data_IF_455299160969
#
_entry.id   IF_455299160969
#
_cell.length_a   1.000
_cell.length_b   1.000
_cell.length_c   1.000
_cell.angle_alpha   90.00
_cell.angle_beta   90.00
_cell.angle_gamma   90.00
#
_symmetry.space_group_name_H-M   'P 1'
#
loop_
_entity.id
_entity.type
_entity.pdbx_description
1 polymer ?
#
# COMPACT_ATOMS: atom_id res chain seq x y z
N UNK A 1 0.20 -12.41 -21.59
CA UNK A 1 1.72 -12.86 -21.58
C UNK A 1 2.43 -12.31 -19.79
N UNK A 2 2.28 -14.04 -19.09
CA UNK A 2 3.30 -14.12 -17.51
C UNK A 2 2.62 -12.77 -16.95
N UNK A 3 1.53 -12.89 -15.69
CA UNK A 3 1.68 -12.31 -14.48
C UNK A 3 1.95 -13.21 -13.81
N UNK A 4 2.36 -14.55 -13.95
CA UNK A 4 3.11 -15.30 -13.30
C UNK A 4 4.29 -15.09 -12.55
N UNK A 5 5.02 -13.82 -12.67
CA UNK A 5 6.31 -13.37 -12.92
C UNK A 5 6.81 -12.52 -11.38
N UNK A 6 5.28 -12.12 -11.35
CA UNK A 6 5.16 -11.16 -10.57
C UNK A 6 4.86 -11.34 -8.64
N UNK A 7 4.56 -12.67 -8.92
CA UNK A 7 3.89 -13.26 -7.77
C UNK A 7 4.96 -13.94 -6.94
N UNK A 8 5.83 -14.06 -7.18
CA UNK A 8 7.25 -14.85 -6.32
C UNK A 8 7.94 -13.52 -5.82
N UNK A 9 7.80 -12.35 -5.57
CA UNK A 9 8.33 -11.31 -4.71
C UNK A 9 7.18 -11.08 -3.33
N UNK A 10 6.18 -11.82 -3.36
CA UNK A 10 5.58 -11.68 -2.02
C UNK A 10 4.96 -12.96 -1.94
N UNK A 11 5.38 -13.54 -0.92
CA UNK A 11 5.30 -14.93 0.20
C UNK A 11 4.31 -15.35 0.44
N UNK A 12 3.13 -14.69 0.05
CA UNK A 12 1.70 -15.02 0.25
C UNK A 12 1.67 -16.34 0.85
N UNK A 13 2.21 -17.02 0.53
CA UNK A 13 2.04 -18.62 0.08
C UNK A 13 2.71 -19.26 1.70
N UNK A 14 2.95 -18.41 2.08
CA UNK A 14 3.82 -19.39 3.75
C UNK A 14 2.43 -19.44 4.93
N UNK A 15 1.58 -18.49 4.91
CA UNK A 15 -0.14 -19.09 5.50
C UNK A 15 -0.32 -20.38 4.79
N UNK A 16 0.05 -21.57 5.77
CA UNK A 16 -0.87 -22.60 5.49
C UNK A 16 -2.20 -22.33 5.40
N UNK A 17 -3.20 -22.88 4.64
CA UNK A 17 -4.21 -23.24 4.09
C UNK A 17 -4.96 -24.17 4.64
N UNK A 18 -4.03 -24.72 5.35
CA UNK A 18 -4.85 -26.51 5.65
C UNK A 18 -5.22 -26.05 7.13
N UNK A 19 -5.21 -25.67 8.05
CA UNK A 19 -6.69 -25.40 9.24
C UNK A 19 -7.48 -24.38 8.94
N UNK A 20 -8.01 -23.45 8.04
CA UNK A 20 -9.21 -22.60 7.71
C UNK A 20 -10.25 -23.44 7.76
N UNK A 21 -10.77 -23.96 8.91
CA UNK A 21 -11.97 -24.88 8.75
C UNK A 21 -13.04 -23.35 8.48
N UNK A 22 -13.53 -22.79 7.49
CA UNK A 22 -14.42 -22.27 7.79
C UNK A 22 -15.57 -22.34 8.71
N UNK A 23 -16.16 -23.47 9.44
CA UNK A 23 -16.88 -23.90 9.73
C UNK A 23 -16.84 -23.69 11.25
N UNK A 24 -15.42 -23.36 11.58
CA UNK A 24 -15.37 -23.22 13.13
C UNK A 24 -14.92 -21.73 13.35
N UNK A 25 -14.70 -20.81 12.73
CA UNK A 25 -14.36 -19.34 13.00
C UNK A 25 -15.47 -18.87 13.76
N UNK A 26 -16.79 -18.81 13.75
CA UNK A 26 -17.44 -18.19 14.45
C UNK A 26 -18.02 -18.49 16.12
N UNK A 27 -17.91 -19.84 16.03
CA UNK A 27 -17.69 -20.91 17.30
C UNK A 27 -16.12 -20.29 18.03
N UNK A 28 -15.26 -20.51 17.78
CA UNK A 28 -14.03 -20.13 18.10
C UNK A 28 -13.88 -18.40 18.35
N UNK A 29 -14.54 -17.77 17.82
CA UNK A 29 -14.63 -16.12 17.65
C UNK A 29 -15.84 -15.64 18.81
N UNK A 30 -16.36 -16.61 18.95
CA UNK A 30 -17.51 -16.80 20.23
C UNK A 30 -16.88 -16.94 21.47
N UNK A 31 -16.19 -18.04 21.43
CA UNK A 31 -15.46 -18.70 22.36
C UNK A 31 -14.47 -17.63 23.15
N UNK A 32 -13.89 -17.21 22.52
CA UNK A 32 -12.33 -15.77 22.92
C UNK A 32 -13.03 -14.88 23.00
N UNK A 33 -14.31 -14.63 22.78
CA UNK A 33 -15.05 -13.11 23.73
C UNK A 33 -15.83 -13.43 24.99
N UNK A 34 -15.95 -14.96 24.62
CA UNK A 34 -16.82 -15.20 25.97
C UNK A 34 -15.44 -15.21 27.30
N UNK A 35 -14.17 -15.67 27.07
CA UNK A 35 -13.22 -16.46 27.93
C UNK A 35 -12.22 -14.57 28.13
N UNK A 36 -12.43 -13.74 27.10
CA UNK A 36 -12.13 -12.16 27.56
C UNK A 36 -12.98 -11.22 28.41
N UNK A 37 -14.21 -12.06 28.21
CA UNK A 37 -15.30 -11.24 29.31
C UNK A 37 -14.86 -10.21 30.55
N UNK A 38 -13.99 -11.06 31.44
CA UNK A 38 -13.62 -10.23 33.06
C UNK A 38 -12.74 -9.15 32.28
N UNK A 39 -11.67 -9.22 31.35
CA UNK A 39 -10.34 -8.32 31.31
C UNK A 39 -11.19 -7.56 30.23
N UNK A 40 -12.17 -7.13 29.66
CA UNK A 40 -13.16 -6.52 28.54
C UNK A 40 -14.29 -5.92 29.73
N UNK A 41 -14.32 -6.25 31.04
CA UNK A 41 -15.38 -5.92 31.72
C UNK A 41 -13.89 -4.36 32.69
N UNK A 42 -12.93 -4.98 33.04
CA UNK A 42 -12.01 -4.13 33.43
C UNK A 42 -11.49 -3.42 32.80
N UNK A 43 -11.00 -3.13 31.18
CA UNK A 43 -10.90 -2.33 30.57
C UNK A 43 -11.87 -1.58 29.45
N UNK A 44 -12.93 -1.80 30.12
CA UNK A 44 -14.30 -1.34 29.23
C UNK A 44 -14.31 -0.97 28.07
N UNK A 45 -13.30 -1.85 27.49
CA UNK A 45 -13.34 -2.07 26.07
C UNK A 45 -13.36 -3.48 25.44
N UNK A 46 -13.90 -3.90 24.43
CA UNK A 46 -13.89 -5.16 23.56
C UNK A 46 -12.37 -5.75 23.04
N UNK A 47 -11.85 -7.04 23.83
CA UNK A 47 -10.29 -6.82 23.82
C UNK A 47 -10.00 -8.26 22.24
N UNK A 48 -10.93 -8.15 21.92
CA UNK A 48 -11.07 -9.04 21.45
C UNK A 48 -11.90 -9.53 19.55
N UNK A 49 -11.64 -8.83 18.50
CA UNK A 49 -12.17 -8.79 17.50
C UNK A 49 -11.05 -8.22 16.25
N UNK A 50 -11.78 -8.11 15.06
CA UNK A 50 -11.14 -8.04 14.05
C UNK A 50 -10.72 -6.74 14.21
N UNK A 51 -11.19 -5.43 15.06
CA UNK A 51 -10.82 -4.52 15.43
C UNK A 51 -9.14 -3.98 16.08
N UNK A 52 -9.03 -5.67 16.26
CA UNK A 52 -7.58 -5.53 17.54
C UNK A 52 -6.56 -6.35 16.62
N UNK A 53 -7.41 -6.83 15.04
CA UNK A 53 -5.95 -7.84 14.03
C UNK A 53 -5.17 -6.88 13.40
N UNK A 54 -4.20 -6.86 13.09
CA UNK A 54 -3.03 -6.56 12.66
C UNK A 54 -2.30 -7.38 11.73
N UNK A 55 -2.09 -6.58 10.59
CA UNK A 55 -1.35 -7.53 9.39
C UNK A 55 0.18 -7.53 9.55
N UNK A 56 0.75 -8.16 9.48
CA UNK A 56 2.63 -8.57 9.17
C UNK A 56 3.09 -8.22 8.16
N UNK A 57 3.97 -7.27 7.52
CA UNK A 57 4.67 -7.57 6.14
C UNK A 57 5.59 -8.77 5.93
N UNK A 58 6.40 -9.31 5.69
CA UNK A 58 7.65 -10.14 6.26
C UNK A 58 8.35 -9.81 5.12
N UNK A 59 9.52 -8.98 5.28
CA UNK A 59 10.59 -9.48 3.95
C UNK A 59 11.62 -10.31 4.20
N UNK A 60 12.01 -11.41 3.39
CA UNK A 60 12.82 -12.61 3.52
C UNK A 60 12.49 -13.50 4.64
N UNK A 61 11.29 -13.87 5.45
CA UNK A 61 10.76 -13.81 6.56
C UNK A 61 10.48 -13.21 7.98
N UNK A 62 11.25 -11.93 7.65
CA UNK A 62 11.15 -11.25 9.07
C UNK A 62 10.30 -9.67 8.75
N UNK A 63 9.75 -9.67 10.05
CA UNK A 63 8.64 -8.43 10.17
C UNK A 63 9.53 -7.18 9.29
N UNK A 64 9.26 -6.45 8.49
CA UNK A 64 9.72 -5.07 7.56
C UNK A 64 9.48 -4.26 8.66
N UNK A 65 8.79 -3.88 9.62
CA UNK A 65 8.36 -3.35 10.53
C UNK A 65 9.60 -2.70 11.52
N UNK A 66 9.76 -4.16 12.23
CA UNK A 66 11.10 -4.35 12.43
C UNK A 66 12.42 -4.21 12.20
N UNK A 67 13.00 -5.10 11.16
CA UNK A 67 13.98 -5.29 11.01
C UNK A 67 14.82 -4.95 9.52
N UNK A 68 13.33 -3.83 8.65
CA UNK A 68 13.86 -3.50 7.18
C UNK A 68 14.30 -1.81 7.76
N UNK A 69 14.95 -1.84 6.79
CA UNK A 69 15.79 -0.26 6.68
C UNK A 69 14.48 0.39 6.16
N UNK A 70 14.55 1.73 6.37
CA UNK A 70 13.69 3.15 5.89
C UNK A 70 13.67 3.03 4.47
N UNK A 71 14.40 2.55 3.79
CA UNK A 71 13.92 2.29 2.53
C UNK A 71 13.12 1.17 1.82
N UNK A 72 13.72 0.35 2.70
CA UNK A 72 12.60 -1.10 2.38
C UNK A 72 11.12 -0.60 2.92
N UNK A 73 10.65 -0.35 3.96
CA UNK A 73 9.75 0.24 4.74
C UNK A 73 8.78 0.93 4.13
N UNK A 74 9.59 2.15 3.31
CA UNK A 74 8.92 2.70 1.95
C UNK A 74 8.31 1.63 0.94
N UNK A 75 9.32 1.29 0.23
CA UNK A 75 9.10 0.37 -0.90
C UNK A 75 7.64 -0.85 -0.32
N UNK A 76 8.04 -1.07 0.63
CA UNK A 76 6.73 -2.27 0.74
C UNK A 76 5.55 -1.50 1.07
N UNK A 77 5.32 -0.09 1.60
CA UNK A 77 4.32 0.50 1.67
C UNK A 77 3.70 0.91 0.36
N UNK A 78 4.72 1.48 -0.55
CA UNK A 78 4.32 1.87 -2.12
C UNK A 78 3.82 0.39 -3.01
N UNK A 79 3.93 -0.36 -2.46
CA UNK A 79 3.77 -2.24 -3.15
C UNK A 79 2.20 -2.32 -2.98
N UNK A 80 2.13 -2.26 -1.19
CA UNK A 80 0.95 -2.12 -0.59
C UNK A 80 -0.23 -1.20 -1.81
N UNK A 81 0.36 -0.30 -1.85
CA UNK A 81 -0.96 0.38 -2.40
C UNK A 81 -1.25 0.33 -3.82
N UNK A 82 0.05 -0.10 -4.39
CA UNK A 82 0.03 -0.39 -5.87
C UNK A 82 -0.89 -1.67 -6.12
N UNK A 83 -0.80 -2.43 -5.03
CA UNK A 83 -1.68 -3.84 -5.00
C UNK A 83 -3.17 -3.83 -4.67
N UNK A 84 -3.41 -2.71 -3.88
CA UNK A 84 -4.84 -2.53 -3.46
C UNK A 84 -5.51 -1.39 -4.98
N UNK A 85 -4.76 -0.85 -5.55
CA UNK A 85 -4.92 -0.24 -6.90
C UNK A 85 -5.43 -1.28 -7.46
N UNK A 86 -4.97 -2.23 -7.71
CA UNK A 86 -5.12 -3.42 -8.86
C UNK A 86 -5.92 -4.57 -8.13
N UNK A 87 -6.32 -4.26 -7.01
CA UNK A 87 -7.82 -5.19 -6.40
C UNK A 87 -8.74 -3.96 -6.87
N UNK A 88 -8.73 -2.69 -6.43
CA UNK A 88 -9.60 -1.94 -7.25
C UNK A 88 -10.04 -1.70 -8.33
N UNK A 89 -9.31 -1.79 -9.09
CA UNK A 89 -9.38 -2.12 -10.73
C UNK A 89 -10.49 -3.09 -11.39
N UNK A 90 -10.14 -4.85 -10.67
CA UNK A 90 -10.51 -5.78 -10.69
C UNK A 90 -11.52 -5.71 -10.35
N UNK A 91 -12.05 -5.26 -9.14
CA UNK A 91 -13.36 -5.02 -8.47
C UNK A 91 -14.19 -4.41 -9.00
N UNK A 92 -14.08 -3.26 -9.47
CA UNK A 92 -14.86 -1.70 -9.81
C UNK A 92 -14.67 -1.78 -11.29
N UNK A 93 -14.03 -2.60 -11.81
CA UNK A 93 -13.51 -2.72 -13.57
C UNK A 93 -13.65 -1.34 -14.26
N UNK A 94 -13.01 -0.26 -13.88
CA UNK A 94 -12.76 0.69 -14.31
C UNK A 94 -11.49 1.17 -13.60
N UNK A 95 -10.50 2.27 -14.35
CA UNK A 95 -9.48 2.18 -13.54
C UNK A 95 -9.61 3.77 -12.83
N UNK A 96 -8.99 3.91 -11.29
CA UNK A 96 -8.74 4.73 -10.81
C UNK A 96 -7.94 5.75 -10.68
N UNK A 97 -8.47 7.11 -10.54
CA UNK A 97 -7.77 8.63 -10.22
C UNK A 97 -6.61 8.31 -9.29
N UNK A 98 -5.19 7.91 -9.51
CA UNK A 98 -4.08 7.92 -8.65
C UNK A 98 -3.97 10.10 -7.99
N UNK A 99 -3.48 9.92 -6.71
CA UNK A 99 -3.38 11.34 -5.63
C UNK A 99 -1.94 10.54 -5.43
N UNK A 100 -0.99 11.42 -5.77
CA UNK A 100 0.60 11.13 -5.29
C UNK A 100 0.65 12.42 -4.29
N UNK A 101 0.48 12.52 -3.03
CA UNK A 101 0.76 13.97 -2.45
C UNK A 101 2.14 13.76 -1.85
N UNK A 102 3.43 14.25 -2.36
CA UNK A 102 4.86 14.72 -1.99
C UNK A 102 5.80 13.54 -1.84
N UNK A 103 5.11 12.43 -2.53
CA UNK A 103 5.51 11.24 -2.00
C UNK A 103 7.26 10.89 -2.87
N UNK A 104 7.32 11.77 -3.94
CA UNK A 104 8.96 11.71 -4.95
C UNK A 104 9.85 12.76 -3.21
N UNK A 105 9.37 13.71 -2.47
CA UNK A 105 10.53 14.01 -1.73
C UNK A 105 10.99 13.37 -0.66
N UNK A 106 10.42 11.49 -0.83
CA UNK A 106 10.71 10.59 0.24
C UNK A 106 11.14 9.38 -0.37
N UNK A 107 11.77 9.61 -1.90
CA UNK A 107 12.15 8.80 -2.32
C UNK A 107 13.48 8.95 -3.17
N UNK A 108 14.03 7.72 -3.07
CA UNK A 108 15.38 8.21 -3.94
C UNK A 108 15.07 7.95 -5.36
N UNK A 109 16.26 8.22 -6.38
CA UNK A 109 15.78 8.19 -7.89
C UNK A 109 15.47 6.28 -8.59
N UNK A 110 15.76 5.43 -7.99
CA UNK A 110 15.55 4.19 -7.86
C UNK A 110 14.53 4.02 -7.94
N UNK A 111 13.87 4.21 -6.65
CA UNK A 111 12.33 4.22 -6.17
C UNK A 111 11.23 5.04 -6.80
N UNK A 112 12.01 6.52 -7.10
CA UNK A 112 11.36 7.22 -8.00
C UNK A 112 10.65 6.45 -9.69
N UNK A 113 11.63 6.22 -10.18
CA UNK A 113 11.54 5.55 -11.19
C UNK A 113 10.63 4.22 -10.93
N UNK A 114 10.75 3.24 -10.18
CA UNK A 114 9.82 2.42 -9.99
C UNK A 114 8.14 2.51 -9.70
N UNK A 115 7.93 3.63 -9.11
CA UNK A 115 6.90 4.10 -8.45
C UNK A 115 6.53 4.69 -9.86
N UNK A 116 7.04 5.70 -10.22
CA UNK A 116 6.35 6.21 -11.99
C UNK A 116 6.05 4.90 -13.11
N UNK A 117 7.03 4.59 -12.93
CA UNK A 117 6.69 3.28 -14.03
C UNK A 117 5.46 2.24 -13.51
N UNK A 118 5.02 1.81 -12.44
CA UNK A 118 4.38 0.92 -11.89
C UNK A 118 2.78 2.14 -12.56
N UNK A 119 2.75 2.63 -12.29
CA UNK A 119 1.18 4.36 -12.52
C UNK A 119 1.52 4.56 -13.56
N UNK A 120 2.45 4.98 -14.23
CA UNK A 120 2.41 6.02 -15.73
C UNK A 120 1.35 5.74 -16.83
N UNK A 121 1.81 4.07 -17.11
CA UNK A 121 1.03 3.37 -18.37
C UNK A 121 -0.40 2.80 -17.84
N UNK A 122 -1.02 2.83 -17.17
CA UNK A 122 -1.96 2.39 -16.05
C UNK A 122 -3.10 3.31 -15.15
N UNK A 123 -2.68 4.55 -14.73
CA UNK A 123 -3.61 5.38 -14.08
C UNK A 123 -3.17 6.36 -14.28
N UNK A 124 -4.54 7.19 -14.65
CA UNK A 124 -4.72 8.66 -14.35
C UNK A 124 -3.73 9.03 -12.97
N UNK A 125 -2.66 9.94 -13.03
CA UNK A 125 -2.00 10.43 -11.69
C UNK A 125 -1.75 11.83 -11.75
N UNK A 126 -2.26 11.98 -10.64
CA UNK A 126 -2.10 13.33 -10.06
C UNK A 126 -0.61 13.03 -9.33
N UNK A 127 0.18 14.19 -9.23
CA UNK A 127 1.21 14.45 -8.79
C UNK A 127 1.51 15.83 -7.77
N UNK A 128 2.05 15.68 -6.62
CA UNK A 128 2.35 16.72 -5.97
C UNK A 128 3.46 17.27 -5.37
N UNK A 129 4.47 18.01 -6.03
CA UNK A 129 6.11 17.99 -5.35
C UNK A 129 5.98 19.32 -5.17
N UNK A 130 7.49 19.84 -4.33
CA UNK A 130 7.78 21.18 -4.30
C UNK A 130 9.12 21.50 -5.11
N UNK A 131 9.84 20.47 -5.63
CA UNK A 131 10.82 20.42 -6.58
C UNK A 131 11.19 19.49 -7.83
N UNK A 132 10.54 20.60 -8.90
CA UNK A 132 10.27 19.54 -10.37
C UNK A 132 11.16 18.88 -10.59
N UNK A 133 13.22 18.55 -10.25
CA UNK A 133 13.75 18.14 -10.56
C UNK A 133 13.97 16.44 -10.24
N UNK A 134 12.67 16.32 -9.42
CA UNK A 134 12.12 15.22 -9.08
C UNK A 134 11.85 14.33 -10.13
N UNK A 135 11.12 15.04 -11.03
CA UNK A 135 10.61 14.55 -12.15
C UNK A 135 11.58 14.61 -13.69
N UNK A 136 11.95 15.53 -13.57
CA UNK A 136 13.24 15.60 -14.67
C UNK A 136 14.16 14.42 -14.78
N UNK A 137 14.38 13.80 -13.49
CA UNK A 137 15.41 12.51 -13.57
C UNK A 137 14.54 11.15 -14.14
N UNK A 138 13.54 11.09 -14.66
CA UNK A 138 13.10 9.96 -14.75
C UNK A 138 12.84 10.06 -16.23
N UNK A 139 13.53 10.12 -17.27
CA UNK A 139 13.60 9.83 -18.75
C UNK A 139 12.01 9.23 -18.92
N UNK A 140 11.17 9.90 -18.24
CA UNK A 140 9.26 9.90 -18.63
C UNK A 140 8.39 11.46 -18.62
N UNK A 141 7.72 11.26 -19.42
CA UNK A 141 7.07 12.44 -20.09
C UNK A 141 5.89 12.23 -18.73
N UNK A 142 5.89 13.08 -17.98
CA UNK A 142 4.78 13.07 -17.20
C UNK A 142 4.18 14.73 -17.97
N UNK A 143 2.92 14.36 -17.84
CA UNK A 143 1.85 15.10 -19.12
C UNK A 143 1.84 16.42 -19.20
N UNK A 144 0.97 17.46 -18.43
CA UNK A 144 0.54 18.70 -18.28
C UNK A 144 1.03 18.73 -16.75
N UNK A 145 2.12 20.22 -16.96
CA UNK A 145 2.57 20.59 -15.50
C UNK A 145 1.80 21.81 -15.16
N UNK A 146 1.63 21.89 -13.76
CA UNK A 146 0.15 23.07 -13.46
C UNK A 146 1.23 23.23 -12.08
N UNK A 147 1.86 25.23 -12.09
CA UNK A 147 2.28 25.65 -11.21
C UNK A 147 0.91 26.33 -9.83
N UNK A 148 1.34 25.85 -9.17
CA UNK A 148 0.56 26.68 -7.51
C UNK A 148 1.13 27.69 -6.77
N UNK A 149 0.96 28.88 -6.99
CA UNK A 149 1.31 29.78 -6.07
C UNK A 149 0.19 30.76 -5.91
N UNK A 150 0.18 31.15 -4.90
CA UNK A 150 -1.11 32.03 -3.85
C UNK A 150 -2.75 31.32 -3.57
N UNK A 151 -2.52 30.10 -3.64
CA UNK A 151 -3.87 29.48 -4.03
C UNK A 151 -4.57 29.47 -5.45
N UNK A 152 -3.81 30.10 -6.32
CA UNK A 152 -4.06 29.83 -7.82
C UNK A 152 -3.39 29.11 -8.17
N UNK A 153 -3.78 28.20 -9.18
CA UNK A 153 -3.19 27.27 -10.60
C UNK A 153 -3.18 27.91 -11.83
N UNK A 154 -1.91 27.73 -12.56
CA UNK A 154 -1.47 28.36 -13.86
C UNK A 154 -1.20 26.84 -14.34
N UNK A 155 -1.60 26.93 -15.98
CA UNK A 155 -0.88 25.80 -16.45
C UNK A 155 0.26 26.78 -17.01
N UNK A 156 1.49 25.57 -16.47
CA UNK A 156 2.73 26.57 -17.08
C UNK A 156 3.57 25.47 -18.02
N UNK A 157 4.20 25.96 -18.66
CA UNK A 157 4.92 25.30 -20.27
C UNK A 157 6.35 24.98 -19.95
N UNK A 158 6.44 24.52 -18.45
CA UNK A 158 8.19 24.50 -18.25
C UNK A 158 8.54 22.77 -18.47
#
# INVERSE_FOLDING_TARGET
>A
DNLDEYTDYFDVKSYKKENFIENNLKDIFYRKLIESLQKDLLYKTTTVGPHRDDFIILLNGKNIRSFGSQGQQRVASISLKLCELDILRKRIKKDPILLLDDVFSELDIERRKLLVKAVSDRFQTFVTTTNISYLDKLDLEFGNKLLIKDNKIAVSDL
#
